data_IF_238257771375
#
_entry.id   IF_238257771375
#
_cell.length_a   1.000
_cell.length_b   1.000
_cell.length_c   1.000
_cell.angle_alpha   90.00
_cell.angle_beta   90.00
_cell.angle_gamma   90.00
#
_symmetry.space_group_name_H-M   'P 1'
#
loop_
_entity.id
_entity.type
_entity.pdbx_description
1 polymer ?
#
# COMPACT_ATOMS: atom_id res chain seq x y z
N UNK A 1 11.38 12.44 17.09
CA UNK A 1 11.14 12.19 15.67
C UNK A 1 10.22 12.68 14.91
N UNK A 2 10.38 13.08 13.84
CA UNK A 2 8.86 13.29 12.78
C UNK A 2 8.32 12.40 12.22
N UNK A 3 6.65 12.57 12.38
CA UNK A 3 6.34 11.69 12.13
C UNK A 3 5.60 11.98 11.02
N UNK A 4 5.08 11.47 10.00
CA UNK A 4 4.58 11.83 8.56
C UNK A 4 3.68 10.97 7.91
N UNK A 5 2.35 11.13 6.90
CA UNK A 5 1.07 10.25 7.24
C UNK A 5 1.12 9.15 5.81
N UNK A 6 1.00 7.69 6.49
CA UNK A 6 1.15 6.88 5.61
C UNK A 6 -0.57 6.72 5.53
N UNK A 7 -0.67 6.30 4.12
CA UNK A 7 -2.47 5.72 3.59
C UNK A 7 -1.93 4.39 4.04
N UNK A 8 -3.30 3.63 4.39
CA UNK A 8 -3.07 2.07 4.30
C UNK A 8 -4.72 2.02 3.99
N UNK A 9 -4.39 1.06 2.49
CA UNK A 9 -5.80 0.90 1.77
C UNK A 9 -5.80 -0.79 1.45
N UNK A 10 -7.06 -1.36 2.52
CA UNK A 10 -7.67 -2.09 1.97
C UNK A 10 -9.10 -1.96 1.37
N UNK A 11 -9.26 -2.97 0.01
CA UNK A 11 -10.04 -3.07 -0.58
C UNK A 11 -10.75 -1.57 -0.68
N UNK A 12 -12.04 -1.28 -0.53
CA UNK A 12 -12.04 0.27 -0.89
C UNK A 12 -11.89 1.35 0.54
N UNK A 13 -11.56 0.61 1.29
CA UNK A 13 -11.30 1.25 2.33
C UNK A 13 -9.57 2.57 2.34
N UNK A 14 -9.81 3.51 3.14
CA UNK A 14 -7.92 3.88 2.95
C UNK A 14 -8.09 4.55 4.64
N UNK A 15 -7.01 4.49 5.39
CA UNK A 15 -7.07 4.79 6.98
C UNK A 15 -5.60 5.25 6.61
N UNK A 16 -5.37 6.85 6.88
CA UNK A 16 -4.34 7.37 7.17
C UNK A 16 -3.69 7.40 9.01
N UNK A 17 -2.59 6.94 9.23
CA UNK A 17 -1.96 7.09 10.33
C UNK A 17 -0.29 7.91 10.30
N UNK A 18 -0.33 8.43 11.02
CA UNK A 18 1.10 9.50 11.47
C UNK A 18 2.31 8.47 11.92
N UNK A 19 3.35 7.95 10.93
CA UNK A 19 4.07 7.10 11.86
C UNK A 19 5.51 7.74 11.45
N UNK A 20 6.59 7.05 12.26
CA UNK A 20 8.32 6.95 12.17
C UNK A 20 8.68 6.25 11.01
N UNK A 21 9.96 6.62 10.28
CA UNK A 21 11.11 5.85 10.44
C UNK A 21 10.62 4.10 11.04
N UNK A 22 10.99 4.20 11.94
CA UNK A 22 11.11 2.76 12.94
C UNK A 22 9.51 1.87 12.69
N UNK A 23 8.91 2.57 12.26
CA UNK A 23 7.52 2.22 12.46
C UNK A 23 6.63 1.30 11.18
N UNK A 24 7.81 1.59 9.89
CA UNK A 24 8.04 1.24 8.72
C UNK A 24 9.01 -0.15 7.91
N UNK A 25 10.32 0.51 9.06
CA UNK A 25 11.61 -0.39 8.78
C UNK A 25 11.48 -2.02 9.03
N UNK A 26 10.50 -2.46 9.97
CA UNK A 26 10.14 -3.98 10.18
C UNK A 26 8.86 -4.40 9.57
N UNK A 27 9.03 -6.04 9.31
CA UNK A 27 7.83 -6.23 8.80
C UNK A 27 6.78 -6.47 10.05
N UNK A 28 6.90 -6.46 10.95
CA UNK A 28 6.34 -7.04 12.30
C UNK A 28 5.68 -5.74 12.57
N UNK A 29 6.51 -4.31 12.80
CA UNK A 29 5.85 -3.25 12.77
C UNK A 29 4.73 -3.02 12.03
N UNK A 30 4.72 -2.93 10.33
CA UNK A 30 4.10 -2.88 9.26
C UNK A 30 2.68 -3.81 9.54
N UNK A 31 3.29 -4.88 9.93
CA UNK A 31 1.78 -5.83 10.11
C UNK A 31 0.86 -5.05 11.16
N UNK A 32 1.62 -4.85 12.38
CA UNK A 32 0.98 -4.48 13.46
C UNK A 32 0.21 -3.09 13.15
N UNK A 33 0.61 -2.46 12.23
CA UNK A 33 0.23 -1.16 12.13
C UNK A 33 -1.13 -1.48 10.76
N UNK A 34 -1.14 -2.45 10.04
CA UNK A 34 -1.62 -3.00 9.17
C UNK A 34 -3.33 -3.36 10.39
N UNK A 35 -3.36 -4.17 11.20
CA UNK A 35 -3.97 -4.92 11.84
C UNK A 35 -4.68 -3.79 12.56
N UNK A 36 -3.81 -2.88 13.11
CA UNK A 36 -4.21 -1.67 13.71
C UNK A 36 -4.91 -0.25 12.97
N UNK A 37 -5.07 -0.23 11.72
CA UNK A 37 -5.79 0.41 10.92
C UNK A 37 -7.01 -0.30 10.27
N UNK A 38 -7.03 -2.03 10.33
CA UNK A 38 -7.81 -2.94 10.00
C UNK A 38 -8.50 -4.00 10.44
N UNK A 39 -8.70 -4.25 11.97
CA UNK A 39 -8.66 -5.02 13.39
C UNK A 39 -8.94 -6.49 12.11
N UNK A 40 -9.94 -6.48 11.53
CA UNK A 40 -10.52 -7.72 10.76
C UNK A 40 -9.41 -8.45 10.10
N UNK A 41 -8.70 -7.78 9.17
CA UNK A 41 -7.47 -8.37 8.55
C UNK A 41 -6.58 -9.23 9.72
N UNK A 42 -6.35 -9.35 11.41
CA UNK A 42 -6.10 -10.07 11.74
C UNK A 42 -6.31 -11.31 11.78
N UNK A 43 -7.39 -12.16 11.74
CA UNK A 43 -7.67 -13.27 11.39
C UNK A 43 -7.63 -13.85 9.98
N UNK A 44 -6.95 -13.39 8.60
CA UNK A 44 -6.28 -13.62 7.77
C UNK A 44 -4.91 -13.93 8.01
N UNK A 45 -4.78 -15.25 7.55
CA UNK A 45 -3.41 -15.83 7.62
C UNK A 45 -2.29 -15.46 6.30
N UNK A 46 -2.57 -14.83 5.38
CA UNK A 46 -1.93 -14.63 4.55
C UNK A 46 -2.06 -12.94 3.54
N UNK A 47 -1.75 -12.08 4.36
CA UNK A 47 -1.83 -10.52 3.41
C UNK A 47 -0.55 -10.81 2.78
N UNK A 48 -0.92 -9.90 1.28
CA UNK A 48 -0.07 -9.42 0.99
C UNK A 48 0.16 -8.10 0.63
N UNK A 49 1.19 -7.53 1.07
CA UNK A 49 1.46 -6.08 1.62
C UNK A 49 2.40 -5.58 0.14
N UNK A 50 2.12 -4.27 -0.22
CA UNK A 50 2.46 -3.53 -1.06
C UNK A 50 2.79 -2.28 -0.78
N UNK A 51 3.78 -1.43 -1.12
CA UNK A 51 3.78 -0.15 -0.95
C UNK A 51 3.86 0.67 -2.59
N UNK A 52 3.80 2.09 -1.38
CA UNK A 52 3.30 2.85 -3.63
C UNK A 52 4.08 3.76 -2.85
N UNK A 53 4.61 4.87 -3.77
CA UNK A 53 5.10 6.27 -3.33
C UNK A 53 4.16 7.52 -2.97
N UNK A 54 2.93 7.49 -3.43
CA UNK A 54 1.95 8.39 -3.62
C UNK A 54 0.62 7.38 -3.20
N UNK A 55 -0.52 8.04 -3.09
CA UNK A 55 -2.13 7.18 -2.65
C UNK A 55 -2.62 6.17 -4.16
N UNK A 56 -1.80 6.75 -4.92
CA UNK A 56 -2.10 6.24 -6.59
C UNK A 56 -0.67 6.33 -7.22
N UNK A 57 -0.38 4.97 -7.51
CA UNK A 57 1.26 4.96 -7.92
C UNK A 57 1.63 3.33 -7.90
N UNK A 58 2.45 3.04 -8.55
CA UNK A 58 3.01 1.30 -8.88
C UNK A 58 3.53 0.70 -7.94
N UNK A 59 2.68 0.12 -7.86
CA UNK A 59 2.71 -1.57 -6.71
C UNK A 59 4.21 -1.93 -6.32
N UNK A 60 5.06 -1.71 -5.44
CA UNK A 60 6.31 -2.80 -4.94
C UNK A 60 6.17 -3.58 -3.93
N UNK A 61 5.87 -4.74 -4.34
CA UNK A 61 5.46 -6.08 -3.07
C UNK A 61 6.69 -5.69 -1.76
N UNK A 62 5.98 -5.93 -0.58
CA UNK A 62 6.68 -6.02 0.49
C UNK A 62 7.22 -7.67 0.82
N UNK A 63 8.21 -8.36 0.73
CA UNK A 63 8.92 -9.71 0.58
C UNK A 63 9.74 -9.91 1.77
N UNK A 64 10.90 -8.77 1.81
CA UNK A 64 11.73 -9.09 2.08
C UNK A 64 12.03 -7.90 3.16
N UNK A 65 13.40 -7.60 4.66
CA UNK A 65 13.62 -6.45 5.39
C UNK A 65 14.11 -5.10 4.50
N UNK A 66 14.32 -5.00 3.08
CA UNK A 66 15.43 -4.19 2.14
C UNK A 66 13.85 -3.66 1.60
N UNK A 67 12.41 -4.09 1.28
CA UNK A 67 11.90 -3.80 0.83
C UNK A 67 11.04 -2.75 1.79
N UNK A 68 11.07 -3.32 3.23
CA UNK A 68 10.58 -2.22 4.21
C UNK A 68 11.50 -1.01 4.87
N UNK A 69 12.48 -1.00 4.36
CA UNK A 69 13.73 -0.51 4.42
C UNK A 69 13.81 0.71 3.40
N UNK A 70 13.57 0.57 2.32
CA UNK A 70 12.88 1.37 0.88
C UNK A 70 11.86 1.93 1.53
N UNK A 71 11.29 1.50 1.81
CA UNK A 71 9.62 1.94 2.52
C UNK A 71 9.46 3.07 3.54
N UNK A 72 10.62 2.59 4.52
CA UNK A 72 11.10 4.24 5.48
C UNK A 72 11.73 4.77 4.87
N UNK A 73 12.95 4.99 4.00
CA UNK A 73 13.60 5.61 3.55
C UNK A 73 12.77 6.81 2.92
N UNK A 74 11.86 6.17 1.88
CA UNK A 74 10.81 6.91 0.91
C UNK A 74 10.19 7.93 1.97
N UNK A 75 9.50 7.56 2.86
CA UNK A 75 8.80 7.92 3.52
C UNK A 75 9.19 9.09 4.66
N UNK A 76 10.37 8.77 4.68
CA UNK A 76 11.29 10.01 5.73
C UNK A 76 11.50 11.31 4.39
N UNK A 77 12.07 10.77 3.22
CA UNK A 77 12.33 11.59 2.19
C UNK A 77 11.33 12.83 1.79
N UNK A 78 9.95 11.96 1.76
CA UNK A 78 9.28 12.11 0.29
C UNK A 78 7.63 12.20 1.51
N UNK A 79 7.88 12.76 3.15
CA UNK A 79 6.99 13.71 4.22
C UNK A 79 5.76 12.52 3.61
N UNK A 80 5.83 11.01 3.21
CA UNK A 80 4.66 9.87 2.99
C UNK A 80 4.55 9.18 2.19
N UNK A 81 3.98 7.93 2.52
CA UNK A 81 4.04 6.76 2.08
C UNK A 81 2.49 5.95 2.00
N UNK A 82 2.36 5.30 1.08
CA UNK A 82 1.18 4.08 0.79
C UNK A 82 1.00 2.50 1.25
N UNK A 83 0.53 1.96 1.54
CA UNK A 83 0.50 0.45 1.58
C UNK A 83 -0.90 0.10 1.20
N UNK A 84 -0.86 -1.01 0.75
CA UNK A 84 -1.98 -1.72 -0.29
C UNK A 84 -2.05 -2.80 0.07
N UNK A 85 -3.26 -3.53 1.25
CA UNK A 85 -3.29 -4.95 1.78
C UNK A 85 -3.94 -5.82 0.84
N UNK A 86 -3.77 -6.77 0.36
CA UNK A 86 -4.82 -7.36 -0.40
C UNK A 86 -4.88 -8.92 0.15
N UNK A 87 -6.02 -9.68 0.28
CA UNK A 87 -6.25 -10.84 0.66
C UNK A 87 -5.67 -11.82 0.00
N UNK A 88 -5.30 -11.43 -1.36
CA UNK A 88 -4.36 -12.42 -2.57
C UNK A 88 -3.80 -11.96 -3.42
N UNK A 89 -2.63 -12.45 -4.11
CA UNK A 89 -1.98 -11.59 -4.96
C UNK A 89 -3.17 -11.78 -6.08
N UNK A 90 -3.83 -12.76 -6.36
CA UNK A 90 -4.91 -12.85 -7.71
C UNK A 90 -5.71 -11.59 -7.36
N UNK A 91 -6.12 -10.83 -6.59
CA UNK A 91 -6.84 -9.48 -6.52
C UNK A 91 -6.02 -8.43 -6.81
N UNK A 92 -4.62 -8.17 -6.76
CA UNK A 92 -3.67 -7.44 -7.59
C UNK A 92 -3.76 -7.10 -8.84
N UNK A 93 -3.79 -8.69 -9.58
CA UNK A 93 -4.20 -9.39 -11.37
C UNK A 93 -5.23 -8.04 -11.51
N UNK A 94 -6.26 -8.57 -10.25
CA UNK A 94 -7.87 -8.02 -11.07
C UNK A 94 -7.80 -6.66 -11.09
N UNK A 95 -7.29 -6.37 -10.16
CA UNK A 95 -7.13 -4.52 -10.11
C UNK A 95 -6.32 -3.82 -11.26
N UNK A 96 -5.07 -4.02 -11.64
CA UNK A 96 -4.49 -4.35 -12.62
C UNK A 96 -5.14 -4.27 -14.24
N UNK A 97 -6.31 -5.32 -14.25
CA UNK A 97 -6.72 -5.42 -15.26
C UNK A 97 -8.03 -4.58 -15.51
N UNK A 98 -8.51 -3.90 -14.42
CA UNK A 98 -9.61 -3.42 -14.57
C UNK A 98 -9.18 -1.86 -14.99
N UNK A 99 -8.49 -1.38 -14.26
CA UNK A 99 -7.65 -0.46 -14.21
C UNK A 99 -6.76 0.38 -16.03
N UNK A 100 -6.71 -0.79 -15.98
CA UNK A 100 -6.24 -1.42 -17.89
C UNK A 100 -7.45 -0.88 -18.59
N UNK A 101 -8.39 -1.65 -18.32
CA UNK A 101 -9.27 -1.28 -19.02
C UNK A 101 -10.92 -0.19 -18.97
N UNK A 102 -10.65 0.51 -18.12
CA UNK A 102 -10.97 1.62 -17.62
C UNK A 102 -10.15 2.70 -19.04
N UNK A 103 -8.47 2.47 -18.55
CA UNK A 103 -7.79 3.61 -18.92
C UNK A 103 -7.75 3.47 -20.78
N UNK A 104 -8.26 2.26 -21.50
CA UNK A 104 -8.26 1.61 -22.89
C UNK A 104 -10.12 2.22 -23.04
N UNK A 105 -10.54 2.36 -22.19
CA UNK A 105 -12.44 3.13 -22.19
C UNK A 105 -12.05 4.40 -22.89
N UNK A 106 -11.70 5.42 -21.81
CA UNK A 106 -10.96 6.94 -21.57
C UNK A 106 -10.04 7.03 -22.59
N UNK A 107 -9.35 6.19 -23.38
CA UNK A 107 -9.00 6.36 -24.12
C UNK A 107 -9.07 6.29 -25.42
N UNK A 108 -10.26 5.90 -25.71
CA UNK A 108 -11.38 5.46 -26.87
C UNK A 108 -12.72 6.65 -27.16
N UNK A 109 -12.92 7.45 -25.73
CA UNK A 109 -13.82 8.74 -25.40
C UNK A 109 -12.96 9.72 -25.77
N UNK A 110 -11.67 9.71 -26.06
CA UNK A 110 -11.20 11.17 -26.18
C UNK A 110 -10.65 11.06 -27.70
N UNK A 111 -10.93 9.73 -28.70
CA UNK A 111 -10.67 9.58 -30.17
C UNK A 111 -12.57 9.90 -30.58
N UNK A 112 -13.34 9.41 -30.21
CA UNK A 112 -14.86 10.01 -30.91
C UNK A 112 -15.10 11.35 -30.59
#
# INVERSE_FOLDING_TARGET
MNRYPVYIKYKNDIITRKTTEDTLSSPQDVKSLVIQAFPLVKDKGNLHLFWCKSKEGPLHQLINDQDYTNLAHWHTQNYSSCINVYDSINEVILIDKEEWKQSINKINELFE
#
